data_IF_773171357718
#
_entry.id   IF_773171357718
#
_cell.length_a   1.000
_cell.length_b   1.000
_cell.length_c   1.000
_cell.angle_alpha   90.00
_cell.angle_beta   90.00
_cell.angle_gamma   90.00
#
_symmetry.space_group_name_H-M   'P 1'
#
loop_
_entity.id
_entity.type
_entity.pdbx_description
1 polymer ?
#
# COMPACT_ATOMS: atom_id res chain seq x y z
N UNK A 1 41.07 42.84 7.91
CA UNK A 1 40.71 40.98 7.84
C UNK A 1 39.08 40.78 8.25
N UNK A 2 38.19 41.60 9.52
CA UNK A 2 36.95 41.59 9.79
C UNK A 2 35.88 41.98 8.92
N UNK A 3 36.50 43.45 8.37
CA UNK A 3 35.47 43.90 7.47
C UNK A 3 35.88 43.35 6.24
N UNK A 4 36.39 42.23 5.77
CA UNK A 4 35.84 41.82 4.54
C UNK A 4 35.18 40.71 5.04
N UNK A 5 35.49 40.09 6.40
CA UNK A 5 34.19 38.78 6.31
C UNK A 5 32.81 39.30 6.71
N UNK A 6 32.62 40.43 6.95
CA UNK A 6 31.75 41.12 6.91
C UNK A 6 30.67 41.30 5.46
N UNK A 7 31.67 41.93 4.83
CA UNK A 7 30.94 41.57 3.81
C UNK A 7 30.62 40.32 2.65
N UNK A 8 31.20 39.47 3.01
CA UNK A 8 31.27 38.25 2.48
C UNK A 8 30.01 37.55 3.06
N UNK A 9 29.59 37.55 4.08
CA UNK A 9 28.75 37.40 4.88
C UNK A 9 26.87 38.11 4.61
N UNK A 10 26.99 39.30 4.50
CA UNK A 10 26.21 40.26 3.98
C UNK A 10 26.11 39.97 2.04
N UNK A 11 27.25 39.87 1.56
CA UNK A 11 26.67 38.84 0.07
C UNK A 11 25.94 37.63 0.25
N UNK A 12 26.91 36.86 1.06
CA UNK A 12 25.96 35.26 1.49
C UNK A 12 24.66 35.31 1.52
N UNK A 13 24.07 36.50 2.56
CA UNK A 13 22.79 36.52 2.92
C UNK A 13 21.68 37.16 1.41
N UNK A 14 22.72 37.89 0.31
CA UNK A 14 21.79 38.58 -0.42
C UNK A 14 22.06 36.80 -1.35
N UNK A 15 23.08 36.25 -1.55
CA UNK A 15 22.80 35.27 -2.48
C UNK A 15 21.74 33.64 -1.89
N UNK A 16 21.37 33.89 -0.40
CA UNK A 16 20.29 32.94 0.18
C UNK A 16 19.18 33.81 -0.79
N UNK A 17 18.68 33.81 -1.62
CA UNK A 17 17.66 34.42 -2.34
C UNK A 17 16.48 34.17 -1.17
N UNK A 18 16.19 35.60 -1.08
CA UNK A 18 15.06 35.26 -0.32
C UNK A 18 13.76 34.87 -1.34
N UNK A 19 13.74 34.09 -1.92
CA UNK A 19 12.31 33.81 -3.74
C UNK A 19 10.95 34.45 -2.44
N UNK A 20 10.99 35.43 -3.31
CA UNK A 20 9.41 36.14 -2.55
C UNK A 20 8.22 35.78 -3.04
N UNK A 21 7.86 34.85 -3.12
CA UNK A 21 6.48 34.59 -3.55
C UNK A 21 5.43 34.81 -2.78
N UNK A 22 4.26 35.54 -3.92
CA UNK A 22 3.30 36.27 -3.36
C UNK A 22 1.91 34.75 -3.82
N UNK A 23 1.22 34.63 -3.16
CA UNK A 23 -0.40 34.07 -2.96
C UNK A 23 -0.96 34.84 -3.15
N UNK A 24 -2.05 34.64 -3.96
CA UNK A 24 -3.37 35.36 -3.80
C UNK A 24 -4.56 34.37 -3.77
N UNK A 25 -5.51 35.04 -3.19
CA UNK A 25 -7.14 34.68 -3.31
C UNK A 25 -8.20 35.85 -4.13
N UNK A 26 -8.49 35.64 -4.54
CA UNK A 26 -9.74 36.21 -5.45
C UNK A 26 -11.27 36.18 -5.11
N UNK A 27 -11.93 36.21 -4.24
CA UNK A 27 -12.92 35.71 -3.93
C UNK A 27 -14.31 36.68 -3.92
N UNK A 28 -15.13 36.97 -4.74
CA UNK A 28 -16.67 37.55 -5.06
C UNK A 28 -17.43 36.29 -5.56
N UNK A 29 -18.91 37.74 -5.12
CA UNK A 29 -20.01 37.21 -5.88
C UNK A 29 -20.61 38.33 -6.79
N UNK A 30 -21.46 37.81 -7.69
CA UNK A 30 -22.78 38.71 -8.25
C UNK A 30 -23.43 39.15 -8.19
N UNK A 31 -24.16 39.85 -8.35
CA UNK A 31 -25.63 40.53 -8.03
C UNK A 31 -26.57 41.54 -8.76
N UNK A 32 -27.98 41.44 -9.18
CA UNK A 32 -28.47 41.88 -9.71
C UNK A 32 -30.09 42.11 -8.92
N UNK A 33 -30.71 42.85 -9.27
CA UNK A 33 -31.94 43.61 -8.72
C UNK A 33 -32.90 42.39 -7.99
N UNK A 34 -32.71 41.06 -8.62
CA UNK A 34 -33.58 39.60 -8.06
C UNK A 34 -32.65 39.09 -7.38
N UNK A 35 -31.26 39.48 -6.58
CA UNK A 35 -30.26 38.79 -5.90
C UNK A 35 -29.05 38.59 -6.54
N UNK A 36 -28.58 37.14 -5.94
CA UNK A 36 -26.97 36.97 -6.16
C UNK A 36 -27.32 36.20 -7.44
N UNK A 37 -26.93 36.43 -8.57
CA UNK A 37 -26.20 35.35 -9.89
C UNK A 37 -25.24 34.70 -9.69
N UNK A 38 -24.34 34.85 -9.07
CA UNK A 38 -22.87 34.28 -9.23
C UNK A 38 -22.08 34.19 -8.00
N UNK A 39 -20.99 33.52 -7.70
CA UNK A 39 -19.86 33.32 -6.72
C UNK A 39 -18.82 33.18 -7.46
N UNK A 40 -17.55 33.55 -7.06
CA UNK A 40 -15.92 32.81 -8.08
C UNK A 40 -14.86 32.75 -7.24
N UNK A 41 -14.38 31.69 -7.04
CA UNK A 41 -12.43 31.76 -6.08
C UNK A 41 -11.65 31.42 -7.10
N UNK A 42 -10.90 32.52 -7.09
CA UNK A 42 -9.94 32.07 -7.81
C UNK A 42 -8.62 32.49 -7.46
N UNK A 43 -7.73 31.20 -7.48
CA UNK A 43 -6.09 31.87 -6.90
C UNK A 43 -5.27 32.04 -7.55
N UNK A 44 -4.31 32.85 -7.34
CA UNK A 44 -3.03 33.26 -7.99
C UNK A 44 -1.95 32.74 -7.37
N UNK A 45 -0.88 32.66 -7.94
CA UNK A 45 0.87 32.71 -7.50
C UNK A 45 1.65 33.00 -8.54
N UNK A 46 2.46 34.29 -7.48
CA UNK A 46 3.49 34.84 -8.35
C UNK A 46 2.47 35.34 -9.23
N UNK A 47 1.54 36.10 -9.46
CA UNK A 47 0.61 37.39 -10.22
C UNK A 47 -0.06 36.03 -11.31
N UNK A 48 0.23 34.90 -11.23
CA UNK A 48 -0.29 33.92 -12.24
C UNK A 48 -1.18 33.26 -11.98
N UNK A 49 -2.61 32.85 -12.36
CA UNK A 49 -3.99 32.53 -12.35
C UNK A 49 -3.26 30.54 -12.11
N UNK A 50 -3.57 30.09 -11.57
CA UNK A 50 -3.09 28.70 -11.38
C UNK A 50 -4.30 27.72 -10.75
N UNK A 51 -5.38 28.04 -10.29
CA UNK A 51 -6.73 27.32 -9.95
C UNK A 51 -7.97 28.17 -9.51
N UNK A 52 -9.14 27.81 -9.94
CA UNK A 52 -10.65 28.25 -9.48
C UNK A 52 -11.46 27.12 -9.67
N UNK A 53 -12.31 27.44 -8.72
CA UNK A 53 -13.46 26.91 -7.93
C UNK A 53 -14.41 26.97 -9.46
N UNK A 54 -14.90 26.00 -9.98
CA UNK A 54 -15.83 25.82 -11.17
C UNK A 54 -16.62 24.74 -10.25
N UNK A 55 -18.33 25.77 -10.12
CA UNK A 55 -19.43 25.73 -9.38
C UNK A 55 -20.65 24.57 -9.91
N UNK A 56 -20.43 23.97 -11.36
CA UNK A 56 -20.72 22.98 -12.11
C UNK A 56 -20.24 22.04 -11.71
N UNK A 57 -19.59 21.93 -11.67
CA UNK A 57 -18.50 21.02 -11.28
C UNK A 57 -18.25 20.35 -9.38
N UNK A 58 -18.67 21.83 -9.04
CA UNK A 58 -18.19 21.63 -7.66
C UNK A 58 -16.73 21.28 -7.08
N UNK A 59 -15.86 21.67 -7.78
CA UNK A 59 -14.53 20.93 -7.95
C UNK A 59 -13.41 22.04 -8.36
N UNK A 60 -12.17 22.13 -7.79
CA UNK A 60 -10.76 23.02 -8.45
C UNK A 60 -10.34 22.62 -9.10
N UNK A 61 -10.65 23.83 -10.19
CA UNK A 61 -9.92 23.27 -11.59
C UNK A 61 -8.61 23.82 -11.63
N UNK A 62 -8.03 23.12 -12.32
CA UNK A 62 -6.08 24.02 -12.40
C UNK A 62 -5.83 24.78 -13.27
N UNK A 63 -5.41 24.98 -13.98
CA UNK A 63 -5.03 26.44 -14.39
C UNK A 63 -3.77 26.46 -14.98
N UNK A 64 -2.61 25.97 -14.36
CA UNK A 64 -1.11 25.48 -14.55
C UNK A 64 -0.49 24.28 -14.13
N UNK A 65 0.54 23.86 -14.09
CA UNK A 65 1.17 22.89 -13.41
C UNK A 65 0.76 23.07 -11.96
N UNK A 66 1.66 24.13 -11.14
CA UNK A 66 1.24 24.28 -10.12
C UNK A 66 0.30 24.13 -8.94
N UNK A 67 -0.90 24.80 -10.11
CA UNK A 67 -1.91 24.24 -9.68
C UNK A 67 -2.63 23.16 -9.48
N UNK A 68 -1.97 21.99 -10.76
CA UNK A 68 -2.48 20.81 -11.00
C UNK A 68 -2.16 20.11 -9.53
N UNK A 69 -0.42 20.41 -9.03
CA UNK A 69 -0.11 19.54 -8.06
C UNK A 69 -1.35 20.14 -6.45
N UNK A 70 -1.67 21.45 -6.80
CA UNK A 70 -2.04 21.61 -5.28
C UNK A 70 -3.69 21.14 -5.76
N UNK A 71 -4.14 20.82 -6.40
CA UNK A 71 -5.79 20.20 -6.76
C UNK A 71 -5.27 18.44 -7.14
N UNK A 72 -4.37 18.25 -7.16
CA UNK A 72 -4.33 16.67 -7.09
C UNK A 72 -3.90 16.60 -5.53
N UNK A 73 -3.27 17.29 -4.95
CA UNK A 73 -3.22 17.05 -3.29
C UNK A 73 -4.73 16.78 -2.49
N UNK A 74 -5.10 17.57 -3.26
CA UNK A 74 -6.87 17.89 -2.44
C UNK A 74 -7.82 16.47 -2.92
N UNK A 75 -7.54 15.66 -3.91
CA UNK A 75 -8.12 14.60 -4.29
C UNK A 75 -8.16 13.23 -2.83
N UNK A 76 -9.91 13.04 -2.72
CA UNK A 76 -9.80 12.60 -2.00
C UNK A 76 -9.99 10.71 -2.79
N UNK A 77 -9.55 9.34 -2.06
CA UNK A 77 -10.04 8.48 -3.02
C UNK A 77 -10.89 7.86 -2.03
N UNK A 78 -12.06 7.51 -3.08
CA UNK A 78 -13.07 6.47 -2.44
C UNK A 78 -13.25 5.43 -2.06
N UNK A 79 -13.81 5.08 -0.92
CA UNK A 79 -14.30 3.90 -0.26
C UNK A 79 -15.22 2.70 -1.03
N UNK A 80 -15.11 1.76 -1.41
CA UNK A 80 -16.11 1.07 -1.95
C UNK A 80 -16.68 0.15 -1.28
N UNK A 81 -17.65 -0.21 -0.90
CA UNK A 81 -17.88 -1.64 -0.54
C UNK A 81 -19.49 -2.36 -1.15
N UNK A 82 -19.09 -3.38 -1.53
CA UNK A 82 -20.27 -4.48 -2.26
C UNK A 82 -20.97 -4.89 -1.16
N UNK A 83 -22.20 -5.22 -0.47
CA UNK A 83 -23.50 -5.66 0.03
C UNK A 83 -24.89 -5.92 -0.51
N UNK A 84 -25.22 -6.93 0.28
CA UNK A 84 -26.76 -7.68 -0.37
C UNK A 84 -27.67 -7.25 0.41
N UNK A 85 -28.90 -6.65 -0.19
CA UNK A 85 -29.59 -6.30 0.81
C UNK A 85 -31.28 -6.56 0.09
N UNK A 86 -32.19 -6.98 1.12
CA UNK A 86 -33.08 -7.17 0.34
C UNK A 86 -34.44 -6.06 0.72
N UNK A 87 -35.01 -5.59 -0.47
CA UNK A 87 -35.86 -5.03 -0.64
C UNK A 87 -37.62 -4.81 -1.08
N UNK A 88 -38.49 -4.92 -0.41
CA UNK A 88 -39.89 -5.19 -0.72
C UNK A 88 -40.00 -6.84 -1.56
N UNK A 89 -39.08 -7.94 -1.06
CA UNK A 89 -38.82 -9.19 -1.23
C UNK A 89 -38.15 -9.42 -2.51
N UNK A 90 -37.19 -8.41 -2.92
CA UNK A 90 -36.47 -8.36 -3.55
C UNK A 90 -34.84 -7.80 -3.44
N UNK A 91 -34.22 -8.87 -3.98
CA UNK A 91 -32.63 -8.92 -3.51
C UNK A 91 -31.89 -7.75 -4.41
N UNK A 92 -31.13 -6.94 -4.22
CA UNK A 92 -30.12 -6.19 -4.35
C UNK A 92 -28.77 -6.33 -4.25
N UNK A 93 -27.85 -5.95 -5.15
CA UNK A 93 -26.38 -5.84 -4.58
C UNK A 93 -26.62 -4.07 -4.87
N UNK A 94 -25.85 -3.76 -3.91
CA UNK A 94 -25.61 -2.12 -3.31
C UNK A 94 -24.18 -2.08 -3.23
N UNK A 95 -23.67 -1.52 -4.21
CA UNK A 95 -22.12 -0.56 -4.13
C UNK A 95 -22.56 1.03 -3.48
N UNK A 96 -21.66 1.09 -1.82
CA UNK A 96 -21.47 1.97 -1.47
C UNK A 96 -20.78 2.65 -1.66
N UNK A 97 -20.01 3.88 -2.19
CA UNK A 97 -19.24 4.84 -2.99
C UNK A 97 -19.07 5.99 -1.87
N UNK A 98 -17.70 6.15 -0.95
CA UNK A 98 -17.76 7.08 -0.11
C UNK A 98 -16.06 7.94 0.09
N UNK A 99 -16.65 9.35 0.94
CA UNK A 99 -15.37 10.01 1.04
C UNK A 99 -14.57 10.01 -0.44
N UNK A 100 -15.08 10.35 -1.53
CA UNK A 100 -14.26 10.75 -2.61
C UNK A 100 -14.58 12.43 -2.78
N UNK A 101 -13.57 12.86 -3.81
CA UNK A 101 -13.48 14.19 -4.22
C UNK A 101 -12.67 14.13 -5.23
N UNK A 102 -12.56 15.09 -6.34
CA UNK A 102 -14.10 15.91 -6.82
C UNK A 102 -15.13 15.48 -6.81
N UNK A 103 -16.10 15.78 -7.09
CA UNK A 103 -17.77 15.27 -7.39
C UNK A 103 -17.81 14.27 -8.33
N UNK A 104 -16.80 14.55 -9.49
CA UNK A 104 -16.92 13.56 -11.39
C UNK A 104 -16.20 12.55 -10.13
N UNK A 105 -17.54 11.28 -10.28
CA UNK A 105 -16.88 10.20 -10.47
C UNK A 105 -17.86 9.21 -11.87
N UNK A 106 -17.82 8.21 -11.64
CA UNK A 106 -18.23 6.86 -13.08
C UNK A 106 -18.28 5.81 -11.58
N UNK A 107 -19.68 5.30 -11.98
CA UNK A 107 -19.90 3.66 -11.29
C UNK A 107 -20.78 3.24 -12.06
N UNK A 108 -20.65 1.87 -12.23
CA UNK A 108 -20.66 0.87 -13.31
C UNK A 108 -20.90 -0.50 -12.76
N UNK A 109 -21.90 -1.45 -12.75
CA UNK A 109 -21.96 -2.69 -12.39
C UNK A 109 -21.59 -3.46 -13.48
N UNK A 110 -20.64 -4.35 -13.97
CA UNK A 110 -19.63 -5.51 -14.93
C UNK A 110 -19.98 -6.77 -14.03
N UNK A 111 -20.61 -7.64 -15.63
CA UNK A 111 -21.09 -8.79 -15.17
C UNK A 111 -20.07 -9.96 -16.57
N UNK A 112 -19.70 -10.66 -16.24
CA UNK A 112 -19.06 -11.34 -17.35
C UNK A 112 -18.28 -10.55 -18.22
N UNK A 113 -17.78 -9.60 -17.81
CA UNK A 113 -16.83 -8.26 -18.58
C UNK A 113 -18.10 -7.36 -19.05
N UNK A 114 -19.36 -7.57 -18.87
CA UNK A 114 -19.75 -6.23 -19.81
C UNK A 114 -20.56 -5.54 -18.99
N UNK A 115 -20.75 -4.36 -19.47
CA UNK A 115 -21.35 -3.16 -18.01
C UNK A 115 -22.34 -3.87 -17.93
N UNK A 116 -23.43 -3.51 -17.33
CA UNK A 116 -24.83 -4.05 -17.04
C UNK A 116 -25.43 -2.33 -16.89
N UNK A 117 -26.40 -1.92 -17.19
CA UNK A 117 -27.42 -1.25 -17.41
C UNK A 117 -28.73 -1.37 -16.97
N UNK A 118 -29.14 -2.83 -17.22
CA UNK A 118 -30.66 -3.50 -16.59
C UNK A 118 -30.84 -3.19 -15.54
N UNK A 119 -31.96 -3.09 -14.60
CA UNK A 119 -32.21 -3.08 -13.12
C UNK A 119 -30.73 -2.02 -11.99
N UNK A 120 -30.23 -1.61 -13.00
CA UNK A 120 -29.47 -0.55 -12.07
C UNK A 120 -29.97 1.27 -11.50
N UNK A 121 -29.93 1.16 -10.59
CA UNK A 121 -30.29 2.35 -9.98
C UNK A 121 -29.00 3.03 -9.44
N UNK A 122 -28.90 4.06 -9.40
CA UNK A 122 -27.85 5.26 -8.75
C UNK A 122 -28.00 6.38 -8.06
N UNK A 123 -27.93 6.93 -6.83
CA UNK A 123 -28.19 7.98 -5.76
C UNK A 123 -27.84 9.12 -6.70
N UNK A 124 -28.48 10.26 -6.40
CA UNK A 124 -27.73 11.60 -6.20
C UNK A 124 -26.41 11.59 -5.60
N UNK A 125 -25.55 12.77 -5.86
CA UNK A 125 -24.43 12.77 -5.32
C UNK A 125 -24.64 13.22 -4.06
N UNK A 126 -24.26 13.44 -2.50
CA UNK A 126 -24.63 13.52 -1.37
C UNK A 126 -23.33 14.09 -1.06
N UNK A 127 -22.89 15.21 -0.71
CA UNK A 127 -21.80 16.39 0.21
C UNK A 127 -21.88 15.50 1.63
N UNK A 128 -20.63 15.40 2.30
CA UNK A 128 -20.52 15.13 3.57
C UNK A 128 -19.69 16.54 4.02
N UNK A 129 -19.53 16.90 5.08
CA UNK A 129 -19.53 18.31 5.98
C UNK A 129 -17.76 18.15 6.29
N UNK A 130 -17.23 16.94 5.48
CA UNK A 130 -16.05 17.08 5.41
C UNK A 130 -15.17 17.44 3.99
N UNK A 131 -15.94 17.82 3.37
CA UNK A 131 -16.17 18.30 1.49
C UNK A 131 -15.71 17.66 0.46
N UNK A 132 -16.12 15.74 1.14
CA UNK A 132 -16.27 15.01 0.35
C UNK A 132 -17.56 14.76 -0.24
N UNK A 133 -17.75 13.58 -1.00
CA UNK A 133 -19.08 12.65 -1.61
C UNK A 133 -19.23 11.36 -1.46
N UNK A 134 -20.47 10.98 -1.74
CA UNK A 134 -21.23 10.02 -1.62
C UNK A 134 -22.06 9.84 -2.28
N UNK A 135 -22.50 8.82 -2.73
CA UNK A 135 -23.21 7.99 -3.52
C UNK A 135 -23.48 6.70 -3.20
N UNK A 136 -24.40 6.11 -3.58
CA UNK A 136 -25.14 4.76 -3.72
C UNK A 136 -25.65 3.51 -5.27
N UNK A 137 -24.64 3.06 -5.91
CA UNK A 137 -25.76 2.30 -6.77
C UNK A 137 -26.20 0.77 -7.06
N UNK A 138 -27.24 0.43 -7.01
CA UNK A 138 -28.42 -0.67 -6.87
C UNK A 138 -28.28 -1.24 -8.28
N UNK A 139 -28.26 -2.49 -7.77
CA UNK A 139 -28.34 -3.94 -9.29
C UNK A 139 -29.74 -4.82 -8.93
N UNK A 140 -30.32 -5.04 -9.21
CA UNK A 140 -31.42 -5.95 -9.09
C UNK A 140 -30.94 -7.56 -9.39
N UNK A 141 -30.60 -8.21 -8.63
CA UNK A 141 -30.09 -9.86 -8.71
C UNK A 141 -31.08 -10.54 -9.96
N UNK A 142 -31.90 -10.42 -9.66
CA UNK A 142 -32.65 -11.48 -10.70
C UNK A 142 -32.08 -12.86 -10.36
N UNK A 143 -31.80 -13.03 -11.75
CA UNK A 143 -31.75 -14.83 -11.89
C UNK A 143 -29.51 -14.64 -12.21
N UNK A 144 -29.21 -13.63 -11.50
CA UNK A 144 -27.95 -13.09 -12.02
C UNK A 144 -27.07 -14.08 -10.61
N UNK A 145 -26.17 -14.76 -10.83
CA UNK A 145 -25.13 -15.49 -10.12
C UNK A 145 -24.33 -14.06 -8.74
N UNK A 146 -24.25 -13.96 -8.11
CA UNK A 146 -23.47 -13.08 -7.25
C UNK A 146 -21.92 -13.14 -7.14
N UNK A 147 -21.19 -14.17 -7.93
CA UNK A 147 -20.00 -14.34 -7.96
C UNK A 147 -19.26 -13.48 -8.75
N UNK A 148 -19.73 -13.29 -10.01
CA UNK A 148 -19.29 -12.61 -11.10
C UNK A 148 -19.16 -11.27 -11.61
N UNK A 149 -20.63 -10.71 -10.57
CA UNK A 149 -20.75 -8.92 -10.28
C UNK A 149 -19.98 -8.11 -9.82
N UNK A 150 -19.43 -7.15 -10.78
CA UNK A 150 -18.02 -6.13 -9.97
C UNK A 150 -18.41 -4.73 -10.13
N UNK A 151 -18.82 -4.23 -9.13
CA UNK A 151 -18.80 -2.78 -9.07
C UNK A 151 -17.53 -1.74 -9.83
N UNK A 152 -17.79 -1.56 -10.57
CA UNK A 152 -16.19 -1.01 -11.28
C UNK A 152 -16.78 0.79 -11.20
N UNK A 153 -15.75 1.30 -9.89
CA UNK A 153 -15.32 3.05 -10.27
C UNK A 153 -14.36 3.51 -10.62
N UNK A 154 -14.62 4.53 -11.39
CA UNK A 154 -13.48 5.21 -11.82
C UNK A 154 -13.28 6.79 -11.53
N UNK A 155 -12.48 7.33 -10.76
CA UNK A 155 -12.34 8.57 -10.49
C UNK A 155 -11.31 9.11 -10.54
N UNK A 156 -10.83 10.42 -10.43
CA UNK A 156 -9.52 10.95 -11.03
C UNK A 156 -8.49 10.52 -9.85
N UNK A 157 -8.51 10.42 -8.24
CA UNK A 157 -7.65 9.80 -7.51
C UNK A 157 -7.59 7.89 -7.44
N UNK A 158 -7.86 7.67 -8.55
CA UNK A 158 -7.65 6.26 -9.04
C UNK A 158 -6.86 5.82 -9.97
N UNK A 159 -6.08 4.98 -9.50
CA UNK A 159 -5.11 5.01 -10.95
C UNK A 159 -5.75 3.53 -11.63
N UNK A 160 -6.25 4.34 -13.10
CA UNK A 160 -7.27 2.86 -13.46
C UNK A 160 -8.94 2.87 -12.97
N UNK A 161 -9.09 1.92 -12.68
CA UNK A 161 -10.17 1.59 -11.84
C UNK A 161 -10.50 0.40 -10.96
N UNK A 162 -11.16 1.47 -9.67
CA UNK A 162 -11.44 0.21 -8.94
C UNK A 162 -12.65 -0.45 -8.73
N UNK A 163 -12.33 -2.32 -8.61
CA UNK A 163 -13.37 -2.78 -8.93
C UNK A 163 -13.74 -4.25 -6.83
N UNK A 164 -14.77 -3.80 -7.16
CA UNK A 164 -15.14 -4.28 -5.59
C UNK A 164 -16.39 -5.18 -5.95
N UNK A 165 -16.08 -6.57 -5.13
CA UNK A 165 -17.16 -7.63 -5.80
C UNK A 165 -17.73 -7.47 -4.05
N UNK A 166 -18.70 -8.65 -3.79
CA UNK A 166 -19.27 -8.94 -2.46
C UNK A 166 -18.19 -9.64 -1.65
N UNK A 167 -18.07 -9.49 -0.23
CA UNK A 167 -17.13 -9.53 0.08
C UNK A 167 -17.75 -11.17 1.03
N UNK A 168 -17.09 -12.28 0.73
CA UNK A 168 -17.56 -13.47 1.45
C UNK A 168 -17.03 -13.25 2.97
N UNK A 169 -17.57 -13.57 3.93
CA UNK A 169 -17.70 -13.11 5.65
C UNK A 169 -16.39 -14.50 5.57
N UNK A 170 -16.26 -15.14 5.37
CA UNK A 170 -14.83 -16.36 5.87
C UNK A 170 -13.82 -16.28 5.81
N UNK A 171 -13.25 -14.94 5.36
CA UNK A 171 -11.81 -14.71 5.74
C UNK A 171 -11.45 -14.52 6.90
N UNK A 172 -12.16 -13.54 7.93
CA UNK A 172 -11.97 -13.46 9.20
C UNK A 172 -12.03 -14.98 10.25
N UNK A 173 -12.56 -15.73 9.91
CA UNK A 173 -12.89 -17.06 10.39
C UNK A 173 -11.54 -17.78 10.30
N UNK A 174 -11.28 -17.48 9.01
CA UNK A 174 -9.93 -18.72 8.40
C UNK A 174 -9.04 -18.14 8.91
N UNK A 175 -8.52 -16.82 9.01
CA UNK A 175 -7.45 -15.78 9.51
C UNK A 175 -7.19 -16.00 10.88
N UNK A 176 -8.34 -16.17 11.80
CA UNK A 176 -8.08 -16.81 13.00
C UNK A 176 -8.30 -17.95 13.83
N UNK A 177 -8.75 -18.79 12.76
CA UNK A 177 -7.92 -20.26 12.97
C UNK A 177 -7.00 -20.18 12.60
N UNK A 178 -6.42 -19.90 12.02
CA UNK A 178 -4.96 -19.94 11.62
C UNK A 178 -4.18 -19.29 12.31
N UNK A 179 -3.94 -18.27 13.26
CA UNK A 179 -3.58 -18.30 14.12
C UNK A 179 -3.59 -18.89 15.44
N UNK A 180 -5.18 -19.86 15.87
CA UNK A 180 -4.75 -20.35 16.43
C UNK A 180 -4.33 -21.60 17.15
N UNK A 181 -3.96 -22.41 15.30
CA UNK A 181 -3.44 -23.58 14.75
C UNK A 181 -1.99 -23.21 15.29
N UNK A 182 -1.76 -21.97 14.15
CA UNK A 182 -0.25 -21.62 14.56
C UNK A 182 0.61 -21.34 16.21
N UNK A 183 -0.04 -20.71 16.73
CA UNK A 183 0.01 -20.91 18.10
C UNK A 183 0.04 -22.18 19.21
N UNK A 184 -0.85 -23.14 18.83
CA UNK A 184 -0.87 -24.23 19.30
C UNK A 184 0.06 -24.82 18.86
N UNK A 185 0.34 -25.22 17.67
CA UNK A 185 1.85 -25.69 17.22
C UNK A 185 3.69 -25.12 17.72
N UNK A 186 3.24 -23.90 17.73
CA UNK A 186 4.50 -23.21 18.54
C UNK A 186 4.70 -23.63 19.81
N UNK A 187 3.69 -23.49 20.63
CA UNK A 187 3.32 -23.95 21.79
C UNK A 187 3.63 -25.01 21.70
N UNK A 188 3.73 -26.32 21.26
CA UNK A 188 4.08 -28.07 21.11
C UNK A 188 5.38 -28.38 20.76
N UNK A 189 5.88 -27.53 20.05
CA UNK A 189 7.00 -27.68 19.42
C UNK A 189 8.23 -27.27 20.36
N UNK A 190 8.20 -25.85 20.79
CA UNK A 190 9.41 -25.56 21.67
C UNK A 190 9.33 -26.24 23.15
N UNK A 191 8.83 -26.54 23.70
CA UNK A 191 8.72 -27.02 24.82
C UNK A 191 9.33 -28.62 24.70
N UNK A 192 9.07 -29.44 23.66
CA UNK A 192 9.68 -30.93 23.00
C UNK A 192 11.02 -30.56 22.40
N UNK A 193 11.20 -29.56 21.99
CA UNK A 193 12.67 -29.13 21.16
C UNK A 193 13.84 -29.14 22.75
N UNK A 194 13.23 -27.99 23.91
CA UNK A 194 14.03 -27.50 25.29
C UNK A 194 13.63 -28.85 25.81
N UNK A 195 13.06 -29.91 26.15
CA UNK A 195 13.05 -30.97 26.34
C UNK A 195 13.95 -31.76 26.18
N UNK A 196 14.29 -31.94 25.04
CA UNK A 196 14.97 -32.69 24.30
C UNK A 196 16.81 -32.48 24.61
N UNK A 197 17.14 -31.41 24.14
CA UNK A 197 18.19 -30.39 24.37
C UNK A 197 18.41 -30.58 25.92
N UNK A 198 17.69 -30.34 26.83
CA UNK A 198 18.19 -30.43 28.31
C UNK A 198 19.02 -31.99 28.71
N UNK A 199 17.80 -32.64 27.92
CA UNK A 199 18.27 -34.50 27.95
C UNK A 199 19.61 -34.56 27.44
N UNK A 200 19.92 -33.82 26.02
CA UNK A 200 20.98 -33.97 25.51
C UNK A 200 22.32 -34.10 26.03
N UNK A 201 21.94 -32.23 26.61
CA UNK A 201 22.95 -31.33 27.39
C UNK A 201 23.06 -32.85 28.80
N UNK A 202 22.28 -33.20 29.34
CA UNK A 202 22.07 -33.72 30.52
C UNK A 202 23.50 -35.04 30.59
N UNK A 203 22.78 -35.76 29.24
CA UNK A 203 23.61 -37.39 28.94
C UNK A 203 25.08 -36.74 28.23
N UNK A 204 25.11 -35.80 27.66
CA UNK A 204 26.38 -35.12 27.63
C UNK A 204 27.78 -34.83 28.93
N UNK A 205 26.98 -34.37 30.06
CA UNK A 205 27.69 -33.92 31.33
C UNK A 205 27.85 -35.23 32.09
N UNK A 206 27.04 -36.83 31.79
CA UNK A 206 27.70 -38.08 32.51
C UNK A 206 28.69 -38.33 31.86
N UNK A 207 28.91 -38.17 30.46
CA UNK A 207 30.21 -38.83 29.57
C UNK A 207 31.53 -37.67 29.98
N UNK A 208 31.13 -36.71 30.57
CA UNK A 208 32.61 -35.40 31.11
C UNK A 208 32.96 -35.64 32.03
N UNK A 209 33.56 -36.81 33.25
CA UNK A 209 33.79 -36.79 34.40
C UNK A 209 34.61 -38.52 34.63
N UNK A 210 34.93 -39.44 33.26
CA UNK A 210 35.65 -40.12 33.83
C UNK A 210 37.12 -39.73 32.32
N UNK A 211 38.04 -39.43 32.30
CA UNK A 211 38.97 -39.30 31.58
C UNK A 211 39.82 -38.19 31.74
N UNK A 212 40.35 -37.65 32.75
CA UNK A 212 41.32 -36.62 32.47
C UNK A 212 42.66 -37.31 33.23
N UNK A 213 44.04 -38.14 33.00
CA UNK A 213 44.86 -38.22 32.88
C UNK A 213 45.54 -39.07 31.65
N UNK A 214 46.30 -38.17 31.03
CA UNK A 214 47.53 -38.62 30.87
C UNK A 214 47.80 -39.66 29.32
N UNK A 215 48.49 -39.21 28.43
CA UNK A 215 49.28 -39.02 27.30
C UNK A 215 48.41 -39.16 26.18
N UNK A 216 48.93 -38.28 25.31
CA UNK A 216 49.59 -38.37 23.80
C UNK A 216 50.04 -39.56 23.64
N UNK A 217 49.79 -40.02 21.90
CA UNK A 217 50.13 -40.18 20.79
C UNK A 217 49.02 -40.58 19.96
N UNK A 218 49.35 -39.18 19.03
CA UNK A 218 48.57 -40.23 17.16
C UNK A 218 49.69 -41.23 17.12
N UNK A 219 49.07 -42.24 16.40
CA UNK A 219 49.38 -42.35 14.77
C UNK A 219 48.43 -43.47 14.18
N UNK A 220 47.97 -43.41 13.14
CA UNK A 220 47.56 -44.49 12.25
C UNK A 220 48.53 -45.33 12.36
N UNK A 221 48.27 -46.29 11.51
CA UNK A 221 48.66 -47.43 10.63
C UNK A 221 47.73 -48.32 9.99
N UNK A 222 48.04 -48.61 8.67
CA UNK A 222 47.45 -49.80 7.53
C UNK A 222 48.36 -50.74 7.45
N UNK A 223 48.23 -51.96 7.44
CA UNK A 223 49.68 -52.73 7.45
C UNK A 223 50.02 -52.90 5.75
N UNK A 224 51.35 -52.96 5.61
CA UNK A 224 51.77 -53.27 4.30
C UNK A 224 52.25 -54.89 4.60
N UNK A 225 52.25 -55.18 3.25
CA UNK A 225 53.53 -56.69 2.95
C UNK A 225 53.26 -56.46 1.44
N UNK A 226 54.18 -57.49 0.49
CA UNK A 226 55.39 -57.94 0.85
C UNK A 226 56.36 -57.81 -0.82
N UNK A 227 57.40 -57.42 -1.05
CA UNK A 227 58.05 -58.50 -1.77
C UNK A 227 58.98 -57.82 -2.82
N UNK A 228 60.50 -58.18 -3.37
CA UNK A 228 61.47 -58.58 -2.63
C UNK A 228 62.62 -57.84 -3.42
N UNK A 229 64.04 -57.63 -2.81
CA UNK A 229 65.15 -57.89 -3.37
C UNK A 229 65.66 -57.85 -4.69
N UNK A 230 66.95 -56.67 -4.88
CA UNK A 230 68.10 -56.41 -4.57
C UNK A 230 68.30 -56.00 -5.84
N UNK A 231 69.29 -55.18 -5.22
CA UNK A 231 70.77 -54.61 -6.23
C UNK A 231 71.56 -53.90 -7.01
N UNK A 232 71.91 -53.36 -7.22
CA UNK A 232 73.09 -52.38 -7.75
C UNK A 232 73.25 -51.88 -9.24
N UNK A 233 73.46 -50.72 -9.50
CA UNK A 233 74.11 -50.24 -10.24
C UNK A 233 73.63 -49.26 -10.69
N UNK A 234 73.87 -47.48 -10.89
CA UNK A 234 75.16 -46.74 -10.72
C UNK A 234 74.96 -45.98 -12.28
N UNK A 235 74.88 -45.06 -12.51
CA UNK A 235 75.64 -43.51 -13.08
C UNK A 235 74.05 -43.06 -14.14
N UNK A 236 73.34 -41.92 -13.21
CA UNK A 236 73.85 -40.50 -14.64
C UNK A 236 74.35 -40.59 -16.09
N UNK A 237 74.50 -39.42 -16.76
CA UNK A 237 74.05 -38.18 -16.69
C UNK A 237 72.74 -37.60 -17.86
N UNK A 238 72.33 -36.82 -17.23
CA UNK A 238 72.13 -35.61 -18.37
C UNK A 238 71.50 -35.88 -19.75
N UNK A 239 70.38 -35.11 -20.25
CA UNK A 239 70.00 -34.13 -21.05
C UNK A 239 68.55 -33.62 -21.06
#
# INVERSE_FOLDING_TARGET
MIIQFCAILLGLSSLYARDEFTYQQYIGCDFNFQGPIGHFWRYGYNSKDIMHVDLGKEAVVSTSDEGSFMAKERQAKPTVRVSLREMEGQEYLVCAVQGFYPNTIRVRWVYGGQIVYFGTTTTGLLPHRDGTFQMTSYLTLGNKTRQDIVCETEHISIEGKLQATLEDEYSNLGFLVGIAFMSFLMACLIPLGVTAIIVCMKKNRTQGSVNDSLSRSSDCDIPASVSLMNLEGAQSPVQ
#
